data_IF_604869079039
#
_entry.id   IF_604869079039
#
_cell.length_a   1.000
_cell.length_b   1.000
_cell.length_c   1.000
_cell.angle_alpha   90.00
_cell.angle_beta   90.00
_cell.angle_gamma   90.00
#
_symmetry.space_group_name_H-M   'P 1'
#
loop_
_entity.id
_entity.type
_entity.pdbx_description
1 polymer ?
#
# COMPACT_ATOMS: atom_id res chain seq x y z
N UNK A 1 -64.55 -37.99 24.49
CA UNK A 1 -63.88 -38.48 23.36
C UNK A 1 -63.16 -37.25 23.18
N UNK A 2 -61.60 -36.98 23.91
CA UNK A 2 -61.27 -35.83 23.30
C UNK A 2 -59.92 -35.98 22.57
N UNK A 3 -59.99 -34.81 21.48
CA UNK A 3 -59.06 -35.01 20.51
C UNK A 3 -58.25 -34.23 20.68
N UNK A 4 -56.82 -34.54 20.97
CA UNK A 4 -55.55 -33.86 21.29
C UNK A 4 -55.37 -33.73 19.84
N UNK A 5 -54.72 -32.02 19.20
CA UNK A 5 -54.47 -31.52 18.09
C UNK A 5 -53.01 -31.30 18.34
N UNK A 6 -51.73 -31.70 17.66
CA UNK A 6 -50.35 -31.18 18.02
C UNK A 6 -50.29 -29.89 17.21
N UNK A 7 -49.82 -29.43 18.09
CA UNK A 7 -48.94 -27.78 17.78
C UNK A 7 -47.70 -27.96 17.08
N UNK A 8 -47.67 -27.70 15.48
CA UNK A 8 -46.86 -27.85 14.97
C UNK A 8 -45.68 -26.62 14.86
N UNK A 9 -44.84 -26.34 15.90
CA UNK A 9 -43.50 -25.82 15.97
C UNK A 9 -42.74 -24.83 14.85
N UNK A 10 -43.12 -24.22 14.08
CA UNK A 10 -42.60 -23.31 13.23
C UNK A 10 -41.02 -22.41 13.28
N UNK A 11 -40.00 -23.33 13.17
CA UNK A 11 -39.09 -22.85 13.95
C UNK A 11 -38.12 -21.69 12.44
N UNK A 12 -38.24 -20.72 12.52
CA UNK A 12 -38.13 -19.46 11.83
C UNK A 12 -36.17 -19.64 12.08
N UNK A 13 -35.46 -20.40 11.58
CA UNK A 13 -34.03 -20.19 11.38
C UNK A 13 -33.54 -18.62 11.04
N UNK A 14 -33.26 -17.82 11.65
CA UNK A 14 -32.40 -16.59 11.66
C UNK A 14 -31.01 -17.00 11.20
N UNK A 15 -31.00 -17.23 9.48
CA UNK A 15 -29.48 -17.19 9.27
C UNK A 15 -28.68 -15.58 9.85
N UNK A 16 -27.97 -15.96 10.48
CA UNK A 16 -26.87 -14.78 10.84
C UNK A 16 -26.26 -14.07 9.93
N UNK A 17 -26.53 -13.34 8.88
CA UNK A 17 -25.74 -12.43 8.25
C UNK A 17 -24.30 -12.00 9.45
N UNK A 18 -23.14 -13.05 8.88
CA UNK A 18 -21.77 -12.65 9.43
C UNK A 18 -21.45 -11.20 9.26
N UNK A 19 -21.34 -10.72 10.36
CA UNK A 19 -21.04 -8.88 9.52
C UNK A 19 -19.70 -8.72 8.60
N UNK A 20 -19.41 -8.80 7.48
CA UNK A 20 -18.38 -8.56 6.80
C UNK A 20 -17.11 -7.10 8.01
N UNK A 21 -15.89 -8.44 7.91
CA UNK A 21 -14.70 -7.73 7.99
C UNK A 21 -13.99 -6.44 7.80
N UNK A 22 -14.30 -5.04 8.21
CA UNK A 22 -13.83 -3.86 8.02
C UNK A 22 -12.79 -3.71 7.38
N UNK A 23 -12.50 -2.93 6.34
CA UNK A 23 -11.30 -3.11 5.91
C UNK A 23 -9.97 -2.44 6.27
N UNK A 24 -9.07 -2.95 7.08
CA UNK A 24 -7.56 -2.12 7.69
C UNK A 24 -7.04 -1.17 6.69
N UNK A 25 -7.12 -0.31 7.09
CA UNK A 25 -6.33 1.35 6.56
C UNK A 25 -5.66 1.75 7.19
N UNK A 26 -4.41 1.35 6.90
CA UNK A 26 -3.47 2.05 7.20
C UNK A 26 -3.38 3.51 7.70
N UNK A 27 -3.04 3.72 8.83
CA UNK A 27 -2.78 5.14 9.54
C UNK A 27 -1.28 5.42 9.76
N UNK A 28 -0.21 6.44 9.49
CA UNK A 28 0.81 6.50 9.48
C UNK A 28 0.91 7.69 10.59
N UNK A 29 0.00 8.05 11.32
CA UNK A 29 0.00 9.37 11.37
C UNK A 29 -0.36 9.40 12.99
N UNK A 30 0.59 10.13 14.02
CA UNK A 30 -0.34 10.43 14.94
C UNK A 30 -1.64 11.58 15.17
N UNK A 31 -2.74 10.93 15.53
CA UNK A 31 -4.10 11.59 14.98
C UNK A 31 -4.27 12.82 16.63
N UNK A 32 -2.97 12.73 17.70
CA UNK A 32 -3.12 14.17 18.39
C UNK A 32 -2.28 15.38 18.16
N UNK A 33 -1.59 14.86 16.99
CA UNK A 33 -0.20 15.40 16.67
C UNK A 33 -1.14 16.97 15.90
N UNK A 34 -0.47 18.10 16.36
CA UNK A 34 -1.06 19.45 15.58
C UNK A 34 0.22 19.83 14.63
N UNK A 35 0.19 20.20 13.34
CA UNK A 35 0.90 20.62 12.76
C UNK A 35 0.94 22.06 12.68
N UNK A 36 1.24 23.27 12.45
CA UNK A 36 0.85 24.38 11.90
C UNK A 36 0.67 24.45 10.59
N UNK A 37 -0.53 25.23 10.12
CA UNK A 37 -0.98 25.46 8.86
C UNK A 37 0.58 26.71 8.05
N UNK A 38 1.18 25.95 6.82
CA UNK A 38 2.30 26.35 6.26
C UNK A 38 2.09 27.99 5.66
N UNK A 39 2.77 28.80 5.46
CA UNK A 39 2.86 30.00 4.90
C UNK A 39 3.22 29.70 3.61
N UNK A 40 2.05 29.77 2.45
CA UNK A 40 2.96 29.69 1.35
C UNK A 40 2.44 31.11 0.75
N UNK A 41 1.84 31.60 0.84
CA UNK A 41 1.77 32.85 0.64
C UNK A 41 2.71 33.92 -0.81
N UNK A 42 4.57 32.93 -0.88
CA UNK A 42 5.01 33.60 -1.72
C UNK A 42 5.51 31.99 -2.79
N UNK A 43 4.42 31.34 -2.73
CA UNK A 43 4.55 30.34 -3.41
C UNK A 43 3.72 30.37 -4.62
N UNK A 44 4.14 30.99 -5.92
CA UNK A 44 3.76 31.36 -7.02
C UNK A 44 2.95 30.36 -7.70
N UNK A 45 3.58 28.82 -7.60
CA UNK A 45 2.92 27.92 -8.20
C UNK A 45 3.77 26.61 -7.84
N UNK A 46 2.87 25.44 -7.90
CA UNK A 46 3.02 23.99 -7.25
C UNK A 46 2.98 23.06 -8.36
N UNK A 47 3.84 22.35 -9.08
CA UNK A 47 4.02 21.48 -10.36
C UNK A 47 4.63 19.90 -9.38
N UNK A 48 3.57 19.12 -9.23
CA UNK A 48 3.88 18.04 -8.94
C UNK A 48 4.67 17.00 -10.54
N UNK A 49 5.63 16.41 -10.00
CA UNK A 49 6.36 15.77 -11.38
C UNK A 49 5.95 14.20 -10.66
N UNK A 50 5.44 13.27 -11.87
CA UNK A 50 5.21 12.30 -11.70
C UNK A 50 5.18 11.07 -12.75
N UNK A 51 5.07 10.29 -12.92
CA UNK A 51 5.23 9.56 -14.08
C UNK A 51 3.82 8.89 -14.99
N UNK A 52 3.62 8.12 -16.16
CA UNK A 52 2.56 7.16 -16.71
C UNK A 52 2.62 5.65 -16.46
N UNK A 53 3.69 5.49 -15.81
CA UNK A 53 3.71 4.16 -15.90
C UNK A 53 3.65 3.21 -14.87
N UNK A 54 3.53 4.05 -13.96
CA UNK A 54 3.77 3.36 -12.35
C UNK A 54 1.89 2.88 -11.51
N UNK A 55 1.30 2.21 -12.43
CA UNK A 55 -0.11 1.82 -11.74
C UNK A 55 0.07 1.08 -10.42
N UNK A 56 -1.20 1.05 -10.17
CA UNK A 56 -2.38 2.08 -9.82
C UNK A 56 -1.81 3.60 -9.31
N UNK A 57 -0.75 3.62 -9.08
CA UNK A 57 -0.31 5.30 -8.85
C UNK A 57 -0.40 6.50 -9.39
N UNK A 58 0.13 6.33 -10.94
CA UNK A 58 -0.07 7.00 -11.60
C UNK A 58 -0.20 6.28 -13.19
N UNK A 59 -0.56 6.87 -14.29
CA UNK A 59 -1.04 6.54 -14.95
C UNK A 59 -2.05 6.77 -15.89
N UNK A 60 -1.85 6.62 -17.11
CA UNK A 60 -2.81 6.98 -18.25
C UNK A 60 -3.67 6.23 -18.45
N UNK A 61 -5.23 6.68 -18.24
CA UNK A 61 -6.50 6.11 -18.59
C UNK A 61 -6.85 5.63 -20.37
N UNK A 62 -7.90 5.03 -19.82
CA UNK A 62 -8.45 3.94 -21.82
C UNK A 62 -8.39 5.62 -22.71
N UNK A 63 -8.77 6.91 -21.93
CA UNK A 63 -8.83 8.40 -22.99
C UNK A 63 -7.33 9.33 -23.17
N UNK A 64 -6.37 8.72 -22.31
CA UNK A 64 -5.51 9.27 -22.23
C UNK A 64 -5.02 9.96 -21.42
N UNK A 65 -5.73 10.33 -20.25
CA UNK A 65 -6.41 11.34 -19.04
C UNK A 65 -4.86 10.72 -18.25
N UNK A 66 -4.09 11.35 -17.62
CA UNK A 66 -3.40 11.03 -16.14
C UNK A 66 -4.33 11.02 -14.70
N UNK A 67 -4.32 9.58 -14.60
CA UNK A 67 -4.83 9.56 -13.62
C UNK A 67 -4.35 8.26 -12.47
N UNK A 68 -4.50 8.07 -10.80
CA UNK A 68 -3.98 7.09 -10.06
C UNK A 68 -4.06 7.79 -8.75
N UNK A 69 -3.58 7.01 -7.80
CA UNK A 69 -3.55 7.32 -6.54
C UNK A 69 -2.64 8.93 -6.20
N UNK A 70 -1.75 9.00 -6.55
CA UNK A 70 -0.65 9.68 -6.81
C UNK A 70 -1.61 10.87 -7.36
N UNK A 71 -2.05 11.16 -8.21
CA UNK A 71 -3.10 12.21 -9.16
C UNK A 71 -3.97 12.59 -8.08
N UNK A 72 -4.71 11.83 -7.64
CA UNK A 72 -5.79 12.44 -6.97
C UNK A 72 -4.92 12.94 -5.14
N UNK A 73 -3.80 11.90 -4.49
CA UNK A 73 -3.41 12.32 -3.41
C UNK A 73 -2.39 13.90 -3.80
N UNK A 74 -2.25 14.22 -5.05
CA UNK A 74 -1.57 15.53 -5.18
C UNK A 74 -2.41 16.51 -5.34
N UNK A 75 -4.06 16.33 -5.78
CA UNK A 75 -4.99 17.31 -5.92
C UNK A 75 -5.63 17.49 -4.83
N UNK A 76 -5.50 16.30 -3.68
CA UNK A 76 -6.21 16.62 -2.19
C UNK A 76 -5.58 17.67 -1.56
N UNK A 77 -3.92 16.92 -1.20
CA UNK A 77 -2.85 18.15 -1.08
C UNK A 77 -3.05 19.67 -1.27
N UNK A 78 -3.27 19.88 -2.47
CA UNK A 78 -3.38 21.54 -2.73
C UNK A 78 -4.84 21.56 -2.43
N UNK A 79 -5.27 20.97 -1.90
CA UNK A 79 -6.93 21.53 -1.56
C UNK A 79 -6.52 21.37 -0.27
N UNK A 80 -6.45 20.81 0.59
CA UNK A 80 -5.52 20.69 2.29
C UNK A 80 -5.19 22.05 2.53
N UNK A 81 -4.31 22.68 1.07
CA UNK A 81 -2.73 23.99 1.45
C UNK A 81 -4.28 25.11 1.10
N UNK A 82 -5.15 24.81 0.22
CA UNK A 82 -5.96 26.17 -0.12
C UNK A 82 -5.14 26.58 -0.98
N UNK A 83 -4.65 25.84 -2.24
CA UNK A 83 -3.66 26.63 -3.64
C UNK A 83 -3.89 25.75 -5.22
N UNK A 84 -5.01 25.09 -5.14
CA UNK A 84 -5.86 24.14 -6.07
C UNK A 84 -5.31 25.31 -7.40
N UNK A 85 -5.70 26.84 -7.86
CA UNK A 85 -5.32 27.78 -8.55
C UNK A 85 -3.89 27.77 -8.98
N UNK A 86 -2.42 27.18 -8.44
CA UNK A 86 -1.77 27.25 -8.52
C UNK A 86 -0.96 25.90 -8.68
N UNK A 87 -2.08 25.11 -8.74
CA UNK A 87 -1.23 23.55 -8.24
C UNK A 87 -1.50 23.01 -9.77
N UNK A 88 -0.49 22.11 -10.52
CA UNK A 88 -0.05 21.29 -11.76
C UNK A 88 0.06 19.78 -11.46
N UNK A 89 -0.14 18.97 -11.83
CA UNK A 89 0.50 17.58 -12.05
C UNK A 89 1.19 17.53 -13.57
N UNK A 90 2.08 17.31 -13.46
CA UNK A 90 3.39 17.16 -14.55
C UNK A 90 3.72 15.62 -14.75
N UNK A 91 3.53 14.86 -15.86
CA UNK A 91 4.07 13.55 -16.00
C UNK A 91 5.58 13.92 -17.39
N UNK A 92 6.49 12.77 -16.66
CA UNK A 92 7.42 12.67 -17.58
C UNK A 92 7.97 11.18 -17.30
N UNK A 93 9.15 10.73 -18.21
CA UNK A 93 9.87 9.54 -17.90
C UNK A 93 10.53 9.43 -16.52
N UNK A 94 10.47 8.73 -16.00
CA UNK A 94 11.27 8.42 -14.68
C UNK A 94 12.82 8.72 -14.41
N UNK A 95 13.59 8.57 -15.66
CA UNK A 95 14.83 9.06 -15.57
C UNK A 95 15.25 10.54 -15.72
N UNK A 96 14.24 11.17 -16.51
CA UNK A 96 13.97 12.95 -15.75
C UNK A 96 13.86 13.84 -14.96
N UNK A 97 12.87 12.71 -13.78
CA UNK A 97 12.10 13.52 -12.95
C UNK A 97 13.05 14.30 -11.57
N UNK A 98 14.48 13.52 -11.76
CA UNK A 98 15.47 14.39 -10.70
C UNK A 98 15.98 15.78 -11.34
N UNK A 99 16.55 15.40 -12.66
CA UNK A 99 16.58 16.66 -13.59
C UNK A 99 15.76 17.71 -13.36
N UNK A 100 14.66 17.59 -13.55
CA UNK A 100 13.31 18.35 -13.94
C UNK A 100 12.98 18.97 -12.46
N UNK A 101 13.04 18.55 -11.24
CA UNK A 101 13.32 18.71 -9.81
C UNK A 101 14.34 19.83 -9.67
N UNK A 102 15.83 19.26 -10.15
CA UNK A 102 16.68 20.19 -9.72
C UNK A 102 16.55 21.66 -10.66
N UNK A 103 16.29 21.26 -11.84
CA UNK A 103 15.88 22.59 -12.74
C UNK A 103 14.90 23.60 -12.62
N UNK A 104 14.28 23.18 -11.51
CA UNK A 104 13.09 24.00 -11.41
C UNK A 104 12.29 24.03 -12.39
N UNK A 105 11.67 23.08 -12.97
CA UNK A 105 10.63 22.69 -13.98
C UNK A 105 9.12 21.81 -12.72
N UNK A 106 9.68 21.29 -11.86
CA UNK A 106 8.44 21.05 -10.63
C UNK A 106 9.34 21.57 -9.35
N UNK A 107 8.27 21.47 -8.43
CA UNK A 107 8.55 21.79 -7.08
C UNK A 107 8.84 19.99 -6.00
N UNK A 108 8.09 19.50 -6.15
CA UNK A 108 8.03 18.52 -6.04
C UNK A 108 8.13 17.01 -6.65
N UNK A 109 7.98 15.85 -6.22
CA UNK A 109 8.12 14.35 -7.21
C UNK A 109 7.17 13.76 -6.10
N UNK A 110 6.59 13.29 -6.91
CA UNK A 110 5.29 12.28 -6.36
C UNK A 110 5.70 11.24 -7.31
N UNK A 111 5.92 9.97 -7.62
CA UNK A 111 6.37 9.38 -8.11
C UNK A 111 6.82 7.83 -7.63
N UNK A 112 6.75 7.60 -6.45
CA UNK A 112 6.92 6.96 -5.74
C UNK A 112 8.12 5.92 -5.44
N UNK A 113 9.13 7.70 -5.01
CA UNK A 113 10.29 7.59 -4.38
C UNK A 113 11.00 7.05 -2.88
N UNK A 114 11.00 6.15 -2.84
CA UNK A 114 11.69 5.28 -1.46
C UNK A 114 12.71 6.13 -0.30
N UNK A 115 12.27 6.42 0.87
CA UNK A 115 12.75 6.91 1.67
C UNK A 115 13.94 5.88 2.15
N UNK A 116 14.86 6.17 1.34
CA UNK A 116 16.29 5.62 1.89
C UNK A 116 17.16 6.63 2.51
N UNK A 117 18.76 5.66 2.46
CA UNK A 117 19.40 6.70 3.14
C UNK A 117 20.60 7.29 1.83
N UNK A 118 19.90 7.01 1.11
CA UNK A 118 20.94 7.07 -0.42
C UNK A 118 19.63 8.29 -0.98
N UNK A 119 18.35 8.29 -0.79
CA UNK A 119 17.58 9.16 -1.82
C UNK A 119 17.58 10.46 -0.70
N UNK A 120 18.04 10.51 0.71
CA UNK A 120 17.65 11.77 1.78
C UNK A 120 19.28 12.37 1.81
N UNK A 121 20.15 11.78 0.83
CA UNK A 121 21.15 12.84 0.10
C UNK A 121 20.87 13.31 -1.03
N UNK A 122 19.82 13.35 -1.90
CA UNK A 122 19.42 13.89 -3.20
C UNK A 122 18.05 14.78 -2.58
N UNK A 123 17.12 14.71 -1.55
CA UNK A 123 16.19 14.96 -1.38
C UNK A 123 15.89 15.20 0.09
N UNK A 124 15.20 16.16 0.42
CA UNK A 124 14.12 16.82 1.34
C UNK A 124 13.24 16.04 1.15
N UNK A 125 12.01 15.05 2.48
CA UNK A 125 10.97 14.52 1.95
C UNK A 125 10.07 14.66 3.05
N UNK A 126 8.82 14.62 2.19
CA UNK A 126 7.63 14.58 3.42
C UNK A 126 7.77 13.38 4.35
N UNK A 127 6.79 13.40 5.19
CA UNK A 127 6.77 12.00 6.29
C UNK A 127 5.68 10.50 5.25
N UNK A 128 5.95 9.75 5.38
CA UNK A 128 5.91 8.60 4.17
C UNK A 128 4.30 8.78 4.74
N UNK A 129 3.36 8.63 3.11
CA UNK A 129 2.60 8.55 3.18
C UNK A 129 1.19 7.01 2.38
N UNK A 130 2.68 6.38 2.99
CA UNK A 130 2.67 4.79 2.16
C UNK A 130 3.60 4.18 2.62
N UNK A 131 3.54 2.52 3.26
CA UNK A 131 4.54 1.90 3.42
C UNK A 131 3.79 0.18 2.62
N UNK A 132 4.73 -0.33 2.15
CA UNK A 132 4.73 -1.74 1.55
C UNK A 132 5.06 -2.89 2.15
N UNK A 133 4.14 -3.40 3.88
CA UNK A 133 4.48 -4.51 4.43
C UNK A 133 5.07 -5.90 3.83
N UNK A 134 5.67 -6.54 4.16
CA UNK A 134 5.48 -7.92 4.30
C UNK A 134 4.36 -8.78 4.02
N UNK A 135 3.86 -9.58 3.49
CA UNK A 135 2.59 -10.42 4.24
C UNK A 135 3.50 -11.53 3.48
N UNK A 136 2.13 -12.74 4.43
CA UNK A 136 2.22 -14.13 3.84
C UNK A 136 0.55 -14.67 3.61
N UNK A 137 0.88 -15.19 2.50
CA UNK A 137 -0.17 -15.54 1.77
C UNK A 137 -0.15 -17.38 1.53
N UNK A 138 -1.24 -17.66 2.45
CA UNK A 138 -1.23 -19.11 2.24
C UNK A 138 -3.12 -20.09 1.64
N UNK A 139 -2.82 -21.18 1.21
CA UNK A 139 -4.14 -21.68 0.72
C UNK A 139 -5.43 -21.33 1.63
N UNK A 140 -6.69 -21.02 1.05
CA UNK A 140 -7.50 -21.33 1.69
C UNK A 140 -7.88 -22.31 3.12
N UNK A 141 -7.47 -23.45 2.76
CA UNK A 141 -7.68 -24.71 2.96
C UNK A 141 -6.48 -25.49 3.96
N UNK A 142 -5.62 -24.31 4.44
CA UNK A 142 -4.56 -24.25 5.28
C UNK A 142 -4.72 -23.69 6.78
N UNK A 143 -4.08 -24.96 7.74
CA UNK A 143 -4.65 -24.75 8.87
C UNK A 143 -3.37 -23.64 9.28
N UNK A 144 -2.37 -23.33 8.93
CA UNK A 144 -1.70 -21.96 9.81
C UNK A 144 -2.52 -21.06 9.80
N UNK A 145 -2.36 -20.56 11.18
CA UNK A 145 -2.69 -19.50 11.45
C UNK A 145 -1.89 -18.20 12.38
N UNK A 146 -2.21 -17.24 12.95
CA UNK A 146 -1.76 -16.31 13.76
C UNK A 146 -1.47 -16.59 14.58
N UNK A 147 -0.42 -16.62 15.64
CA UNK A 147 0.95 -15.73 15.10
C UNK A 147 1.78 -16.91 14.49
N UNK A 148 2.36 -16.18 13.15
CA UNK A 148 2.96 -17.22 12.20
C UNK A 148 4.79 -17.82 12.74
N UNK A 149 5.28 -17.18 13.48
CA UNK A 149 6.49 -17.27 13.39
C UNK A 149 6.58 -18.42 14.11
N UNK A 150 5.52 -19.27 15.03
CA UNK A 150 6.08 -20.51 15.82
C UNK A 150 5.52 -21.79 15.02
N UNK A 151 4.93 -21.24 13.56
CA UNK A 151 3.81 -22.09 12.49
C UNK A 151 4.43 -22.83 11.55
N UNK A 152 5.53 -22.01 11.07
CA UNK A 152 6.50 -22.17 10.09
C UNK A 152 7.63 -23.22 9.73
N UNK A 153 7.79 -23.73 10.90
CA UNK A 153 8.86 -24.90 11.04
C UNK A 153 8.61 -25.75 9.91
N UNK A 154 9.57 -26.10 8.96
CA UNK A 154 9.67 -26.89 7.91
C UNK A 154 8.45 -26.67 6.37
N UNK A 155 7.90 -25.92 7.11
CA UNK A 155 6.94 -25.22 5.49
C UNK A 155 7.46 -24.57 4.54
N UNK A 156 6.84 -24.68 3.30
CA UNK A 156 7.73 -24.40 2.23
C UNK A 156 6.81 -23.23 1.60
N UNK A 157 8.04 -22.05 1.91
CA UNK A 157 7.52 -21.28 2.03
C UNK A 157 8.16 -20.34 0.54
N UNK A 158 7.43 -19.95 -0.56
CA UNK A 158 7.59 -19.24 -2.15
C UNK A 158 8.26 -17.82 -1.68
N UNK A 159 9.42 -17.49 -2.29
CA UNK A 159 9.56 -16.26 -2.33
C UNK A 159 10.81 -16.02 -3.21
N UNK A 160 10.86 -14.48 -3.59
CA UNK A 160 11.48 -13.87 -5.10
C UNK A 160 12.98 -14.08 -4.49
N UNK A 161 13.89 -14.80 -5.65
CA UNK A 161 15.38 -14.81 -4.98
C UNK A 161 15.70 -13.74 -5.33
N UNK A 162 16.61 -13.30 -4.13
CA UNK A 162 17.38 -11.66 -3.71
C UNK A 162 16.70 -10.80 -3.63
N UNK A 163 15.76 -10.97 -3.16
CA UNK A 163 14.59 -9.76 -2.93
C UNK A 163 14.97 -9.42 -1.19
N UNK A 164 14.17 -8.23 -1.10
CA UNK A 164 14.55 -7.91 0.13
C UNK A 164 13.63 -9.25 1.30
N UNK A 165 12.28 -9.37 0.51
CA UNK A 165 11.37 -10.56 1.27
C UNK A 165 12.21 -11.88 1.79
N UNK A 166 12.89 -11.88 0.46
CA UNK A 166 13.88 -13.40 0.72
C UNK A 166 14.68 -13.50 2.22
N UNK A 167 15.29 -12.18 2.29
CA UNK A 167 16.65 -11.81 3.46
C UNK A 167 15.52 -11.91 4.62
N UNK A 168 14.20 -10.97 4.73
CA UNK A 168 13.57 -11.16 5.58
C UNK A 168 13.06 -12.06 6.18
N UNK A 169 12.99 -13.07 5.25
CA UNK A 169 11.92 -14.32 5.89
C UNK A 169 13.24 -15.02 6.53
N UNK A 170 14.75 -15.27 5.99
CA UNK A 170 15.57 -16.12 6.37
C UNK A 170 16.23 -15.65 7.40
N UNK A 171 15.70 -13.91 7.92
CA UNK A 171 16.03 -13.73 9.07
C UNK A 171 15.15 -13.96 10.56
N UNK A 172 13.61 -13.43 10.32
CA UNK A 172 12.61 -13.82 11.21
C UNK A 172 12.31 -14.74 11.57
N UNK A 173 12.16 -15.72 10.11
CA UNK A 173 11.19 -16.90 9.83
C UNK A 173 12.41 -18.07 9.94
N UNK A 174 13.30 -18.49 10.71
CA UNK A 174 14.39 -19.05 10.40
C UNK A 174 13.49 -20.52 10.55
N UNK A 175 12.71 -21.02 10.73
CA UNK A 175 12.06 -22.22 10.69
C UNK A 175 11.43 -22.40 9.48
N UNK A 176 11.10 -21.55 8.87
CA UNK A 176 10.60 -21.92 7.17
C UNK A 176 11.17 -22.27 6.66
N UNK A 177 10.89 -23.32 5.45
CA UNK A 177 12.13 -23.58 4.40
C UNK A 177 11.70 -22.85 2.90
N UNK A 178 12.39 -22.10 2.57
CA UNK A 178 12.48 -20.57 1.41
C UNK A 178 12.38 -21.74 0.32
N UNK A 179 11.37 -21.34 -0.54
CA UNK A 179 11.52 -22.33 -2.25
C UNK A 179 11.88 -20.61 -2.74
N UNK A 180 13.08 -20.43 -3.41
CA UNK A 180 13.26 -19.10 -4.04
C UNK A 180 12.56 -19.47 -5.67
N UNK A 181 11.97 -18.13 -6.38
CA UNK A 181 11.61 -18.17 -7.46
C UNK A 181 12.32 -16.86 -7.96
N UNK A 182 12.84 -17.07 -9.62
CA UNK A 182 12.87 -16.01 -10.03
C UNK A 182 12.06 -15.15 -10.71
N UNK A 183 10.97 -15.64 -10.71
CA UNK A 183 9.71 -15.29 -11.10
C UNK A 183 8.06 -15.25 -10.79
N UNK A 184 7.37 -14.06 -10.56
CA UNK A 184 6.25 -14.04 -9.36
C UNK A 184 5.00 -15.08 -9.96
N UNK A 185 5.19 -15.32 -11.12
CA UNK A 185 4.06 -16.37 -11.98
C UNK A 185 4.10 -17.39 -12.03
N UNK A 186 5.53 -18.07 -11.71
CA UNK A 186 5.81 -19.23 -11.19
C UNK A 186 5.71 -19.66 -9.70
N UNK A 187 5.91 -18.70 -8.77
CA UNK A 187 5.47 -18.91 -7.38
C UNK A 187 4.34 -18.55 -7.33
N UNK A 188 3.27 -18.26 -7.91
CA UNK A 188 1.57 -17.63 -7.68
C UNK A 188 1.27 -19.64 -8.05
N UNK A 189 1.73 -20.03 -9.64
CA UNK A 189 1.48 -20.85 -10.04
C UNK A 189 1.54 -22.53 -8.90
N UNK A 190 2.57 -22.49 -8.60
CA UNK A 190 3.12 -23.50 -6.97
C UNK A 190 2.56 -23.40 -5.77
N UNK A 191 1.75 -22.13 -5.35
CA UNK A 191 1.38 -21.91 -4.31
C UNK A 191 -0.39 -22.52 -4.28
N UNK A 192 -1.05 -22.12 -6.23
CA UNK A 192 -2.19 -22.55 -6.76
C UNK A 192 -2.72 -23.86 -6.46
N UNK A 193 -1.71 -24.42 -7.00
CA UNK A 193 -1.33 -26.10 -6.76
C UNK A 193 -0.61 -26.83 -5.64
N UNK A 194 -0.58 -26.17 -4.85
CA UNK A 194 -0.45 -27.36 -3.78
C UNK A 194 1.56 -27.31 -3.30
N UNK A 195 1.71 -26.57 -4.50
CA UNK A 195 3.28 -26.84 -4.07
C UNK A 195 4.11 -26.34 -3.03
N UNK A 196 3.69 -25.50 -2.15
CA UNK A 196 3.99 -24.55 -1.21
C UNK A 196 2.93 -24.76 -0.25
N UNK A 197 3.47 -24.21 0.85
CA UNK A 197 2.42 -24.03 2.16
C UNK A 197 2.17 -22.84 2.81
N UNK A 198 2.81 -21.51 1.75
CA UNK A 198 2.41 -20.29 1.70
C UNK A 198 3.75 -19.86 0.47
N UNK A 199 3.20 -18.01 0.64
CA UNK A 199 4.52 -17.37 -0.18
C UNK A 199 4.25 -16.36 0.64
N UNK A 200 5.67 -15.16 0.93
CA UNK A 200 6.29 -14.29 1.45
C UNK A 200 6.21 -13.18 0.40
N UNK A 201 5.84 -11.92 0.47
CA UNK A 201 6.04 -10.96 -0.16
C UNK A 201 5.71 -10.11 0.05
N UNK A 202 5.88 -8.56 -0.86
CA UNK A 202 5.27 -7.39 -0.83
C UNK A 202 3.50 -7.86 -1.10
N UNK A 203 3.34 -6.67 0.26
CA UNK A 203 1.62 -7.19 0.18
C UNK A 203 1.06 -6.76 -0.28
N UNK A 204 0.98 -5.31 -1.19
CA UNK A 204 0.09 -4.49 -2.40
C UNK A 204 0.18 -5.72 -3.57
N UNK A 205 1.56 -6.38 -4.32
CA UNK A 205 1.19 -7.35 -5.05
C UNK A 205 0.60 -8.02 -4.73
N UNK A 206 0.65 -9.02 -3.70
CA UNK A 206 -0.13 -10.26 -3.19
C UNK A 206 -1.49 -9.99 -3.15
N UNK A 207 -1.94 -8.82 -2.88
CA UNK A 207 -3.72 -7.93 -2.81
C UNK A 207 -3.96 -8.06 -4.22
N UNK A 208 -3.24 -7.80 -5.01
CA UNK A 208 -3.57 -7.39 -6.40
C UNK A 208 -3.44 -8.74 -7.04
N UNK A 209 -2.79 -9.85 -6.50
CA UNK A 209 -2.70 -11.24 -7.40
C UNK A 209 -4.15 -12.09 -6.86
N UNK A 210 -4.00 -12.07 -5.11
CA UNK A 210 -5.64 -12.51 -4.81
C UNK A 210 -6.65 -11.93 -5.09
N UNK A 211 -6.70 -11.02 -5.04
CA UNK A 211 -8.30 -10.35 -5.94
C UNK A 211 -8.23 -10.42 -7.70
N UNK A 212 -7.30 -10.82 -7.93
CA UNK A 212 -7.17 -11.07 -9.82
C UNK A 212 -7.87 -12.27 -10.14
N UNK A 213 -8.19 -12.82 -11.40
CA UNK A 213 -8.19 -14.19 -11.50
C UNK A 213 -7.47 -14.99 -11.77
N UNK A 214 -6.30 -14.70 -11.86
CA UNK A 214 -5.42 -15.91 -11.72
C UNK A 214 -4.96 -16.51 -10.20
N UNK A 215 -5.28 -15.77 -9.16
CA UNK A 215 -5.62 -16.59 -7.86
C UNK A 215 -6.16 -17.77 -8.03
N UNK A 216 -7.79 -17.63 -8.65
CA UNK A 216 -8.60 -18.79 -8.55
C UNK A 216 -9.18 -18.87 -7.40
N UNK A 217 -9.18 -17.90 -6.80
CA UNK A 217 -9.72 -17.72 -5.24
C UNK A 217 -9.34 -19.23 -4.53
N UNK A 218 -8.02 -18.89 -4.68
CA UNK A 218 -7.06 -20.21 -3.82
C UNK A 218 -6.93 -19.80 -2.26
N UNK A 219 -6.61 -18.75 -2.44
CA UNK A 219 -5.76 -18.34 -1.27
C UNK A 219 -6.46 -16.95 -0.55
N UNK A 220 -5.48 -17.08 0.70
CA UNK A 220 -6.00 -15.80 1.70
C UNK A 220 -4.73 -15.03 2.71
N UNK A 221 -4.85 -13.90 2.91
CA UNK A 221 -3.83 -13.65 3.34
C UNK A 221 -3.52 -14.13 4.76
N UNK A 222 -2.25 -14.09 5.58
CA UNK A 222 -2.37 -14.46 6.78
C UNK A 222 -0.83 -13.84 7.63
N UNK A 223 -0.82 -13.47 8.88
CA UNK A 223 0.16 -12.89 9.43
C UNK A 223 0.40 -11.72 8.71
N UNK A 224 0.95 -10.90 9.71
CA UNK A 224 1.56 -9.22 9.12
C UNK A 224 0.62 -8.55 9.37
N UNK A 225 0.32 -7.09 9.41
CA UNK A 225 1.44 -6.90 8.33
C UNK A 225 2.69 -6.34 8.95
N UNK A 226 3.86 -6.78 8.20
CA UNK A 226 5.45 -6.82 8.54
C UNK A 226 6.14 -5.61 8.20
N UNK A 227 6.31 -4.77 8.96
CA UNK A 227 6.73 -3.52 8.81
C UNK A 227 8.61 -3.63 8.86
N UNK A 228 9.48 -3.62 7.80
CA UNK A 228 10.56 -4.37 8.63
C UNK A 228 11.69 -2.66 7.55
N UNK A 229 11.27 -1.80 8.46
CA UNK A 229 12.27 -0.91 7.67
C UNK A 229 14.13 -0.59 7.16
N UNK A 230 14.59 -1.73 7.46
CA UNK A 230 16.15 -2.00 7.62
C UNK A 230 15.88 -2.63 5.94
N UNK A 231 14.58 -3.25 5.20
CA UNK A 231 14.68 -4.70 4.48
C UNK A 231 13.71 -3.98 3.41
N UNK A 232 12.64 -3.02 3.98
CA UNK A 232 11.33 -2.33 2.79
C UNK A 232 11.75 -1.11 2.72
N UNK A 233 12.84 -0.31 3.15
CA UNK A 233 12.48 1.09 3.59
C UNK A 233 11.45 1.82 4.35
N UNK A 234 11.22 3.02 4.11
CA UNK A 234 10.46 3.64 5.35
C UNK A 234 9.62 4.04 4.47
N UNK A 235 8.82 3.57 3.19
CA UNK A 235 8.28 3.34 2.48
C UNK A 235 8.21 4.87 1.66
N UNK A 236 7.12 4.84 1.23
CA UNK A 236 6.86 6.63 -0.19
C UNK A 236 6.88 7.44 0.68
N UNK A 237 7.24 8.72 0.02
CA UNK A 237 7.44 10.06 0.53
C UNK A 237 6.90 10.99 -0.24
N UNK A 238 6.78 12.54 -0.62
CA UNK A 238 7.39 13.34 -1.51
C UNK A 238 8.19 14.03 -1.46
N UNK A 239 9.02 13.79 -2.82
CA UNK A 239 10.21 14.50 -2.51
C UNK A 239 10.61 15.67 -2.90
N UNK A 240 11.41 16.72 -2.66
CA UNK A 240 11.56 18.28 -2.99
C UNK A 240 13.31 18.53 -2.80
N UNK A 241 13.45 19.39 -3.06
CA UNK A 241 14.81 19.89 -3.06
C UNK A 241 15.05 19.96 -1.82
N UNK A 242 16.65 19.91 -1.63
CA UNK A 242 16.84 19.96 -0.19
C UNK A 242 16.58 21.69 0.66
N UNK A 243 16.69 22.39 -0.75
CA UNK A 243 16.56 23.80 0.35
C UNK A 243 15.63 24.19 0.55
N UNK A 244 13.61 23.42 0.28
CA UNK A 244 12.93 23.70 0.25
C UNK A 244 12.21 22.89 1.21
N UNK A 245 12.79 22.75 2.02
CA UNK A 245 12.29 21.90 3.31
C UNK A 245 10.95 22.57 4.01
N UNK A 246 10.31 23.67 3.82
CA UNK A 246 9.21 24.61 4.35
C UNK A 246 7.80 23.62 2.82
N UNK A 247 8.08 23.39 2.10
CA UNK A 247 7.42 22.57 1.28
C UNK A 247 7.13 21.54 1.64
N UNK A 248 8.52 20.73 1.98
CA UNK A 248 8.35 19.16 2.73
C UNK A 248 7.23 19.27 4.06
N UNK A 249 7.53 20.55 5.20
CA UNK A 249 6.95 20.59 6.11
C UNK A 249 4.70 21.01 5.71
N UNK A 250 4.86 21.43 4.40
CA UNK A 250 3.44 21.85 4.05
C UNK A 250 2.89 20.75 3.58
N UNK A 251 3.61 19.92 2.76
CA UNK A 251 2.83 18.42 2.57
C UNK A 251 2.71 17.50 3.86
N UNK A 252 3.71 18.10 5.00
CA UNK A 252 2.99 17.17 6.23
C UNK A 252 1.54 17.79 6.84
N UNK A 253 1.54 18.55 6.63
CA UNK A 253 0.28 19.32 7.40
C UNK A 253 -0.82 18.75 6.31
N UNK A 254 -0.56 19.45 5.35
CA UNK A 254 -1.75 18.70 4.12
C UNK A 254 -2.13 17.18 3.95
N UNK A 255 -0.72 16.13 4.08
CA UNK A 255 -0.84 14.60 4.37
C UNK A 255 -1.84 14.59 5.86
N UNK A 256 -1.34 14.92 6.75
CA UNK A 256 -1.99 14.93 8.29
C UNK A 256 -3.62 15.17 8.05
N UNK A 257 -4.03 16.49 7.76
CA UNK A 257 -5.41 16.72 7.43
C UNK A 257 -6.30 15.74 6.42
N UNK A 258 -5.52 14.89 5.57
CA UNK A 258 -6.01 14.35 4.70
C UNK A 258 -6.47 12.76 5.39
N UNK A 259 -5.76 12.74 6.34
CA UNK A 259 -5.59 10.98 7.51
C UNK A 259 -6.83 11.91 7.82
N UNK A 260 -6.67 12.66 8.93
CA UNK A 260 -8.08 13.50 9.80
C UNK A 260 -9.10 13.38 9.25
N UNK A 261 -9.76 13.86 8.31
CA UNK A 261 -10.57 13.76 7.47
C UNK A 261 -11.42 12.52 6.57
N UNK A 262 -10.47 11.27 7.03
CA UNK A 262 -10.83 10.40 6.26
C UNK A 262 -10.91 10.36 4.50
N UNK A 263 -10.05 11.23 4.05
CA UNK A 263 -9.77 11.12 2.57
C UNK A 263 -8.86 10.36 2.19
N UNK A 264 -7.55 9.95 3.16
CA UNK A 264 -6.79 9.06 2.63
C UNK A 264 -7.38 7.41 2.62
N UNK A 265 -8.23 7.64 3.11
CA UNK A 265 -9.19 5.88 3.75
C UNK A 265 -9.91 5.94 2.15
N UNK A 266 -10.66 7.12 1.79
CA UNK A 266 -11.12 7.20 0.36
C UNK A 266 -10.54 6.53 -0.64
N UNK A 267 -8.95 7.11 -0.77
CA UNK A 267 -8.21 7.05 -2.08
C UNK A 267 -7.86 5.88 -1.79
N UNK A 268 -7.27 5.28 -0.50
CA UNK A 268 -6.60 4.03 -0.59
C UNK A 268 -7.84 2.75 -1.00
N UNK A 269 -9.03 2.98 -0.59
CA UNK A 269 -10.37 1.80 -0.90
C UNK A 269 -10.26 2.25 -2.46
N UNK A 270 -9.81 2.90 -2.86
CA UNK A 270 -10.27 3.38 -4.19
C UNK A 270 -9.25 2.40 -5.09
N UNK A 271 -8.06 2.69 -5.23
CA UNK A 271 -6.94 2.15 -5.83
C UNK A 271 -6.22 1.14 -5.64
N UNK A 272 -7.03 0.30 -4.19
CA UNK A 272 -6.79 -0.90 -3.60
C UNK A 272 -7.66 -2.05 -3.29
N UNK A 273 -7.55 -2.76 -3.91
CA UNK A 273 -8.73 -3.86 -4.03
C UNK A 273 -9.05 -4.51 -2.87
N UNK A 274 -8.38 -4.44 -2.25
CA UNK A 274 -7.52 -5.45 -0.96
C UNK A 274 -7.01 -4.57 -0.08
N UNK A 275 -7.39 -4.47 1.42
CA UNK A 275 -6.27 -4.51 2.33
C UNK A 275 -4.79 -5.05 2.20
N UNK A 276 -3.75 -4.47 2.34
CA UNK A 276 -2.61 -5.66 2.19
C UNK A 276 -1.94 -5.02 3.98
N UNK A 277 -2.72 -4.21 4.48
CA UNK A 277 -2.51 -4.02 6.02
C UNK A 277 -3.06 -5.23 7.07
#
# INVERSE_FOLDING_TARGET
>A
MRILAPLLGFFLLFGGVAPAAEPQIPSFWDMKERLPKPQLAELQRLRFLTTVDFPPFSYLDTSGRLTGFHVDLARRICGELGIIEICQIQAMPWSELDAALGNGQGEAILAGIAVTAESRKEYAFSRSYLQFPARFVIPKTSALAEPMHGQLAGKRIGVIAGSAHERMLRTYFAGARPITYSREDWLFEDLRTDKLDGAFGDGMRLAFWLSGLDSGACCRFAGGPYLAPEYLGAGLAIAVRPDNAVLAEAFNFALREIEAKGIFAELYLRYFPLSFY
#
